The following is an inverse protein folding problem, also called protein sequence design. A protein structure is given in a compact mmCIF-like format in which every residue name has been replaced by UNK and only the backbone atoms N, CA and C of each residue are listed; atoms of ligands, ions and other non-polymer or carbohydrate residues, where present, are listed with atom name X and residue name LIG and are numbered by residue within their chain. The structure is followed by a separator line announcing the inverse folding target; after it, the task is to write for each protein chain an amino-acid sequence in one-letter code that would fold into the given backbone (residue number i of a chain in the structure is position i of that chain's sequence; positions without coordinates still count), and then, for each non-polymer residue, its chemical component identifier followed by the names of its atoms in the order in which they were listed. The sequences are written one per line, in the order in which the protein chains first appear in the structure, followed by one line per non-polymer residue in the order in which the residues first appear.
data_IF_626950585097
#
_entry.id   IF_626950585097
#
_cell.length_a   1.000
_cell.length_b   1.000
_cell.length_c   1.000
_cell.angle_alpha   90.00
_cell.angle_beta   90.00
_cell.angle_gamma   90.00
#
_symmetry.space_group_name_H-M   'P 1'
#
loop_
_entity.id
_entity.type
_entity.pdbx_description
1 polymer ?
#
# COMPACT_ATOMS: atom_id res chain seq x y z
N UNK A 1 -18.78 64.95 60.56
CA UNK A 1 -19.66 64.96 61.42
C UNK A 1 -20.00 62.77 60.81
N UNK A 2 -19.54 62.47 62.32
CA UNK A 2 -20.39 60.67 62.40
C UNK A 2 -19.20 59.70 61.62
N UNK A 3 -18.25 59.70 62.16
CA UNK A 3 -17.92 58.10 62.76
C UNK A 3 -18.78 57.03 62.80
N UNK A 4 -18.16 56.11 62.13
CA UNK A 4 -18.39 54.56 62.68
C UNK A 4 -17.33 53.54 62.54
N UNK A 5 -16.68 53.74 63.36
CA UNK A 5 -15.83 51.94 63.77
C UNK A 5 -16.12 50.89 62.70
N UNK A 6 -14.95 50.54 62.14
CA UNK A 6 -15.24 48.85 61.87
C UNK A 6 -14.14 48.03 62.76
N UNK A 7 -15.39 46.89 62.55
CA UNK A 7 -14.46 45.91 63.32
C UNK A 7 -13.59 44.70 63.01
N UNK A 8 -12.70 44.48 63.72
CA UNK A 8 -11.39 43.62 62.87
C UNK A 8 -11.92 42.28 62.96
N UNK A 9 -11.93 41.71 61.81
CA UNK A 9 -12.28 40.26 62.12
C UNK A 9 -11.30 39.16 61.74
N UNK A 10 -10.47 38.81 62.90
CA UNK A 10 -8.95 38.02 62.18
C UNK A 10 -9.31 36.54 62.08
N UNK A 11 -9.94 36.13 60.63
CA UNK A 11 -9.78 34.75 60.65
C UNK A 11 -8.38 33.81 60.11
N UNK A 12 -8.00 33.49 60.93
CA UNK A 12 -6.67 32.69 60.90
C UNK A 12 -7.23 31.56 60.56
N UNK A 13 -6.99 31.08 59.33
CA UNK A 13 -7.16 30.08 57.86
C UNK A 13 -5.73 29.30 58.66
N UNK A 14 -6.13 28.49 59.71
CA UNK A 14 -5.15 27.14 59.25
C UNK A 14 -4.91 26.34 58.30
N UNK A 15 -3.97 26.85 57.44
CA UNK A 15 -3.61 26.09 56.35
C UNK A 15 -2.98 24.75 56.47
N UNK A 16 -3.36 23.41 56.52
CA UNK A 16 -2.89 22.10 56.53
C UNK A 16 -1.82 22.04 55.21
N UNK A 17 -0.91 22.38 55.76
CA UNK A 17 -0.02 22.11 55.08
C UNK A 17 0.28 20.57 54.97
N UNK A 18 -0.49 19.87 54.04
CA UNK A 18 -0.19 18.33 53.62
C UNK A 18 0.85 18.25 53.06
N UNK A 19 1.98 17.56 53.78
CA UNK A 19 3.21 17.47 53.90
C UNK A 19 3.22 16.32 52.26
N UNK A 20 3.31 16.89 51.45
CA UNK A 20 3.52 15.83 50.43
C UNK A 20 4.85 14.93 50.57
N UNK A 21 4.78 14.00 51.28
CA UNK A 21 5.39 12.37 51.05
C UNK A 21 5.52 12.32 49.60
N UNK A 22 7.03 12.57 49.22
CA UNK A 22 7.53 12.35 47.71
C UNK A 22 7.36 10.48 48.11
N UNK A 23 5.88 10.04 47.78
CA UNK A 23 5.79 8.63 47.51
C UNK A 23 6.62 8.16 46.14
N UNK A 24 7.31 7.78 45.75
CA UNK A 24 7.81 7.00 44.74
C UNK A 24 6.92 6.55 44.22
N UNK A 25 6.44 6.35 43.03
CA UNK A 25 5.34 6.26 42.40
C UNK A 25 5.39 4.66 42.26
N UNK A 26 5.29 3.69 43.09
CA UNK A 26 4.70 2.24 43.01
C UNK A 26 3.30 2.11 42.94
N UNK A 27 2.92 1.92 41.52
CA UNK A 27 2.01 1.66 40.85
C UNK A 27 1.16 0.44 41.79
N UNK A 28 -0.03 0.42 41.95
CA UNK A 28 -0.96 -0.18 42.95
C UNK A 28 -0.92 -1.92 42.03
N UNK A 29 -0.74 -2.80 42.81
CA UNK A 29 -0.64 -4.30 42.17
C UNK A 29 -1.48 -4.51 41.06
N UNK A 30 -2.72 -3.78 40.81
CA UNK A 30 -4.11 -3.45 39.92
C UNK A 30 -3.39 -3.02 38.58
N UNK A 31 -3.12 -1.92 39.06
CA UNK A 31 -2.43 -0.98 37.82
C UNK A 31 -0.91 -1.74 36.60
N UNK A 32 0.04 -2.25 38.12
CA UNK A 32 1.29 -2.91 37.14
C UNK A 32 0.78 -4.29 36.00
N UNK A 33 -0.74 -5.19 37.07
CA UNK A 33 -1.14 -6.19 36.05
C UNK A 33 -1.56 -5.56 34.87
N UNK A 34 -2.23 -4.73 34.56
CA UNK A 34 -2.90 -3.94 33.62
C UNK A 34 -1.86 -3.61 32.70
N UNK A 35 -0.67 -2.70 32.66
CA UNK A 35 0.38 -2.40 32.11
C UNK A 35 1.02 -3.10 31.60
N UNK A 36 1.36 -4.75 32.50
CA UNK A 36 1.70 -6.02 32.03
C UNK A 36 0.93 -6.68 31.17
N UNK A 37 -0.09 -6.20 31.05
CA UNK A 37 -1.77 -6.75 30.07
C UNK A 37 -1.44 -5.90 28.62
N UNK A 38 -1.00 -4.28 28.98
CA UNK A 38 -1.17 -3.84 27.59
C UNK A 38 0.32 -3.64 26.97
N UNK A 39 1.22 -4.21 27.75
CA UNK A 39 2.42 -4.56 26.88
C UNK A 39 2.55 -5.57 26.25
N UNK A 40 1.84 -6.80 27.03
CA UNK A 40 1.70 -7.91 25.99
C UNK A 40 1.01 -7.46 25.08
N UNK A 41 -0.42 -6.67 24.93
CA UNK A 41 -0.95 -6.54 23.75
C UNK A 41 -0.09 -5.77 22.70
N UNK A 42 0.35 -4.60 23.23
CA UNK A 42 1.15 -3.83 22.38
C UNK A 42 2.07 -4.50 21.07
N UNK A 43 3.03 -5.50 22.30
CA UNK A 43 4.14 -6.46 21.49
C UNK A 43 3.64 -7.38 20.13
N UNK A 44 1.93 -7.58 20.83
CA UNK A 44 1.33 -8.84 20.09
C UNK A 44 0.96 -7.92 18.57
N UNK A 45 0.42 -6.61 18.38
CA UNK A 45 -0.12 -5.59 18.01
C UNK A 45 0.89 -5.05 16.60
N UNK A 46 2.13 -5.00 17.73
CA UNK A 46 3.55 -4.41 16.68
C UNK A 46 3.43 -5.57 15.76
N UNK A 47 3.74 -7.05 16.22
CA UNK A 47 3.97 -8.52 15.61
C UNK A 47 2.68 -8.59 14.17
N UNK A 48 1.77 -8.23 14.89
CA UNK A 48 0.56 -8.09 13.47
C UNK A 48 0.83 -7.46 12.65
N UNK A 49 1.48 -6.25 12.74
CA UNK A 49 1.71 -4.82 11.89
C UNK A 49 2.74 -5.14 10.79
N UNK A 50 3.46 -6.09 11.49
CA UNK A 50 5.19 -6.51 10.80
C UNK A 50 4.86 -7.28 9.84
N UNK A 51 3.85 -8.77 10.42
CA UNK A 51 3.46 -9.76 9.72
C UNK A 51 2.93 -8.97 8.83
N UNK A 52 1.71 -8.31 8.23
CA UNK A 52 0.61 -7.85 7.74
C UNK A 52 1.43 -6.48 6.78
N UNK A 53 2.70 -6.44 7.06
CA UNK A 53 4.14 -5.60 5.84
C UNK A 53 4.35 -6.80 5.32
N UNK A 54 4.72 -7.82 5.21
CA UNK A 54 5.30 -9.17 4.49
C UNK A 54 4.68 -9.29 3.52
N UNK A 55 4.93 -9.29 1.95
CA UNK A 55 4.48 -9.98 1.14
C UNK A 55 3.86 -11.38 1.71
N UNK A 56 2.62 -12.02 1.06
CA UNK A 56 2.40 -13.36 1.46
C UNK A 56 2.62 -14.33 -0.05
N UNK A 57 3.25 -13.70 -0.94
CA UNK A 57 3.67 -14.24 -2.12
C UNK A 57 5.53 -13.79 -2.33
N UNK A 58 5.98 -14.46 -3.59
CA UNK A 58 7.38 -14.03 -4.09
C UNK A 58 6.90 -12.24 -4.08
N UNK A 59 8.26 -11.47 -3.83
CA UNK A 59 8.65 -10.09 -3.93
C UNK A 59 8.68 -10.38 -5.47
N UNK A 60 7.53 -9.18 -6.16
CA UNK A 60 7.63 -8.93 -7.63
C UNK A 60 8.55 -7.62 -7.86
N UNK A 61 9.02 -6.90 -6.55
CA UNK A 61 9.80 -5.94 -6.72
C UNK A 61 11.05 -5.51 -8.06
N UNK A 62 10.71 -4.21 -8.61
CA UNK A 62 12.12 -4.37 -9.88
C UNK A 62 11.58 -4.34 -11.26
N UNK A 63 12.48 -4.59 -12.08
CA UNK A 63 12.44 -3.95 -13.71
C UNK A 63 12.09 -5.87 -14.09
N UNK A 64 11.26 -5.79 -15.03
CA UNK A 64 10.27 -6.62 -15.40
C UNK A 64 10.14 -6.49 -17.05
N UNK A 65 10.35 -7.61 -17.92
CA UNK A 65 10.37 -7.70 -19.40
C UNK A 65 9.22 -7.22 -19.92
N UNK A 66 8.84 -5.73 -20.33
CA UNK A 66 7.17 -6.05 -20.91
C UNK A 66 7.32 -6.31 -22.03
N UNK A 67 6.43 -7.19 -22.87
CA UNK A 67 6.56 -7.86 -24.63
C UNK A 67 4.91 -7.77 -25.03
N UNK A 68 4.55 -6.86 -26.06
CA UNK A 68 3.60 -6.62 -26.70
C UNK A 68 3.65 -7.68 -27.73
N UNK A 69 2.54 -8.45 -27.78
CA UNK A 69 2.74 -9.40 -29.60
C UNK A 69 1.02 -9.46 -30.25
N UNK A 70 0.75 -9.25 -31.55
CA UNK A 70 0.08 -8.52 -32.12
C UNK A 70 0.31 -8.77 -33.78
N UNK A 71 -0.60 -9.76 -34.55
CA UNK A 71 -1.40 -9.97 -36.04
C UNK A 71 -0.72 -8.38 -36.49
N UNK A 72 -1.00 -7.65 -35.77
CA UNK A 72 -1.04 -6.37 -36.85
C UNK A 72 0.53 -5.38 -36.77
N UNK A 73 1.16 -5.56 -35.95
CA UNK A 73 2.26 -5.17 -35.65
C UNK A 73 3.80 -6.33 -35.31
N UNK A 74 4.93 -5.78 -35.58
CA UNK A 74 6.04 -6.06 -35.26
C UNK A 74 5.65 -6.65 -33.66
N UNK A 75 6.40 -7.08 -32.93
CA UNK A 75 6.76 -7.44 -31.45
C UNK A 75 7.28 -6.09 -30.66
N UNK A 76 6.47 -5.27 -29.79
CA UNK A 76 7.25 -4.81 -29.00
C UNK A 76 7.91 -5.13 -27.33
N UNK A 77 9.13 -4.64 -27.53
CA UNK A 77 9.49 -4.66 -26.31
C UNK A 77 10.04 -3.74 -25.24
N UNK A 78 10.05 -3.63 -24.11
CA UNK A 78 10.18 -2.95 -22.97
C UNK A 78 10.39 -3.20 -21.16
N UNK A 79 10.48 -2.35 -20.98
CA UNK A 79 10.60 -2.74 -19.66
C UNK A 79 9.32 -2.38 -18.63
N UNK A 80 8.62 -2.84 -17.66
CA UNK A 80 7.53 -2.76 -16.19
C UNK A 80 8.80 -2.64 -15.11
N UNK A 81 8.34 -1.19 -14.61
CA UNK A 81 8.71 -1.39 -13.21
C UNK A 81 7.74 -1.76 -11.94
N UNK A 82 7.95 -2.37 -11.21
CA UNK A 82 6.94 -2.74 -9.98
C UNK A 82 7.68 -2.22 -8.99
N UNK A 83 7.01 -1.30 -8.51
CA UNK A 83 7.47 -0.20 -6.77
C UNK A 83 6.34 -0.93 -5.85
N UNK A 84 6.77 -1.72 -4.70
CA UNK A 84 5.89 -2.18 -3.81
C UNK A 84 5.50 -0.66 -2.68
N UNK A 85 4.44 -1.02 -2.39
CA UNK A 85 3.38 0.07 -2.21
C UNK A 85 2.76 -0.57 -0.69
N UNK A 86 2.65 -1.97 -0.99
CA UNK A 86 2.10 -2.55 0.59
C UNK A 86 2.28 -3.91 0.13
N UNK A 87 1.34 -4.79 1.03
CA UNK A 87 1.37 -6.33 1.23
C UNK A 87 1.02 -6.77 -0.36
N UNK A 88 1.95 -7.43 -0.80
CA UNK A 88 1.36 -7.93 -2.31
C UNK A 88 0.86 -7.14 -3.29
N UNK A 89 1.11 -5.61 -2.76
CA UNK A 89 0.93 -4.35 -4.26
C UNK A 89 1.69 -4.11 -4.30
N UNK A 90 1.95 -3.05 -5.39
CA UNK A 90 2.81 -2.67 -6.35
C UNK A 90 1.71 -1.22 -6.99
N UNK A 91 2.81 0.15 -7.66
CA UNK A 91 2.58 0.62 -8.36
C UNK A 91 3.35 0.11 -9.51
N UNK A 92 3.21 -0.01 -11.00
CA UNK A 92 3.67 -0.07 -12.00
C UNK A 92 3.65 0.77 -13.12
N UNK A 93 4.96 1.09 -13.82
CA UNK A 93 5.06 2.10 -14.81
C UNK A 93 5.36 1.47 -15.69
N UNK A 94 5.38 1.44 -17.01
CA UNK A 94 6.26 1.28 -18.06
C UNK A 94 6.15 1.68 -19.43
N UNK A 95 6.94 0.78 -20.25
CA UNK A 95 6.72 0.99 -21.57
C UNK A 95 7.22 0.09 -22.98
N UNK A 96 7.02 -0.30 -23.58
CA UNK A 96 7.02 -0.77 -24.96
C UNK A 96 7.45 -0.44 -26.48
N UNK A 97 8.12 -0.36 -26.69
CA UNK A 97 8.35 -0.03 -28.30
C UNK A 97 9.06 -0.80 -29.54
N UNK A 98 8.54 -0.65 -30.75
CA UNK A 98 9.51 -1.29 -31.76
C UNK A 98 8.70 -0.26 -33.10
N UNK A 99 9.80 1.28 -34.08
CA UNK A 99 9.92 1.65 -34.51
C UNK A 99 9.02 2.53 -34.02
N UNK A 100 7.24 3.12 -34.72
CA UNK A 100 6.36 4.24 -34.16
C UNK A 100 5.79 3.87 -33.27
N UNK A 101 5.47 2.35 -32.89
CA UNK A 101 4.51 1.35 -32.58
C UNK A 101 4.85 1.59 -31.32
N UNK A 102 4.21 1.92 -29.84
CA UNK A 102 4.17 2.24 -28.70
C UNK A 102 3.22 1.45 -28.13
N UNK A 103 3.49 0.69 -26.69
CA UNK A 103 2.99 0.39 -25.62
C UNK A 103 3.26 1.06 -24.35
N UNK A 104 2.38 1.84 -23.49
CA UNK A 104 2.44 2.07 -22.13
C UNK A 104 1.58 1.53 -21.10
N UNK A 105 2.09 0.94 -19.66
CA UNK A 105 1.30 0.65 -18.68
C UNK A 105 1.41 0.99 -17.67
N UNK A 106 0.31 1.96 -16.84
CA UNK A 106 0.19 2.47 -15.65
C UNK A 106 -0.22 2.34 -14.84
N UNK A 107 -0.37 2.21 -13.20
CA UNK A 107 -1.31 1.76 -12.44
C UNK A 107 -0.65 0.62 -11.44
N UNK A 108 -1.62 0.22 -10.56
CA UNK A 108 -1.63 -0.24 -9.31
C UNK A 108 -1.50 -2.06 -9.47
N UNK A 109 -0.68 -3.30 -9.42
CA UNK A 109 -1.18 -4.47 -9.33
C UNK A 109 -1.00 -5.14 -7.60
N UNK A 110 -2.17 -5.81 -7.70
CA UNK A 110 -2.47 -6.67 -6.35
C UNK A 110 -2.51 -8.22 -6.85
N UNK A 111 -0.99 -8.49 -6.29
CA UNK A 111 -0.88 -10.55 -6.63
C UNK A 111 -1.87 -11.06 -5.22
N UNK A 112 -2.73 -11.57 -5.74
CA UNK A 112 -3.78 -12.37 -5.30
C UNK A 112 -4.00 -13.51 -5.00
N UNK A 113 -3.04 -14.21 -5.86
CA UNK A 113 -2.65 -16.18 -6.01
C UNK A 113 -0.93 -16.06 -6.55
N UNK A 114 -0.94 -17.66 -6.08
CA UNK A 114 0.58 -17.68 -7.22
C UNK A 114 0.54 -17.67 -8.95
N UNK A 115 -0.42 -17.64 -9.33
CA UNK A 115 -0.59 -17.17 -10.58
C UNK A 115 -2.15 -15.72 -11.44
N UNK A 116 -2.09 -15.05 -10.20
CA UNK A 116 -3.42 -13.76 -10.59
C UNK A 116 -2.42 -12.88 -9.57
N UNK A 117 -2.33 -11.57 -10.52
CA UNK A 117 -2.15 -10.27 -10.81
C UNK A 117 -3.05 -9.37 -10.97
N UNK A 118 -4.13 -9.15 -10.28
CA UNK A 118 -5.13 -7.97 -10.40
C UNK A 118 -4.31 -6.59 -10.83
N UNK A 119 -5.01 -5.95 -11.91
CA UNK A 119 -4.37 -4.92 -12.94
C UNK A 119 -5.21 -3.69 -12.93
N UNK A 120 -4.93 -2.74 -11.78
CA UNK A 120 -6.07 -1.48 -12.09
C UNK A 120 -5.16 -0.19 -12.60
N UNK A 121 -5.98 0.33 -13.81
CA UNK A 121 -5.23 1.61 -14.10
C UNK A 121 -4.98 1.71 -15.78
N UNK A 122 -4.23 2.28 -16.29
CA UNK A 122 -4.04 2.69 -17.89
C UNK A 122 -3.47 1.51 -18.41
N UNK A 123 -3.77 1.07 -20.05
CA UNK A 123 -2.75 0.27 -20.80
C UNK A 123 -3.02 1.52 -21.96
N UNK A 124 -2.24 1.59 -22.70
CA UNK A 124 -2.23 2.62 -23.72
C UNK A 124 -1.24 1.94 -25.04
N UNK A 125 -2.10 1.73 -26.06
CA UNK A 125 -1.03 1.58 -27.43
C UNK A 125 -1.56 2.56 -28.63
N UNK A 126 -0.62 2.32 -29.27
CA UNK A 126 -0.59 2.92 -30.53
C UNK A 126 0.45 2.04 -31.40
N UNK A 127 -0.54 1.44 -32.07
CA UNK A 127 -0.25 0.42 -33.18
C UNK A 127 -0.39 1.22 -34.84
N UNK A 128 0.39 1.28 -35.62
CA UNK A 128 -0.09 1.59 -36.46
C UNK A 128 -0.63 2.94 -36.97
N UNK A 129 -0.19 3.76 -36.11
CA UNK A 129 -1.01 5.30 -35.99
C UNK A 129 -2.31 5.12 -35.30
N UNK A 130 -3.13 3.90 -34.75
CA UNK A 130 -4.07 3.72 -33.92
C UNK A 130 -4.02 3.96 -32.62
N UNK A 131 -4.34 4.45 -31.82
CA UNK A 131 -4.73 4.65 -30.50
C UNK A 131 -5.70 3.83 -29.93
N UNK A 132 -5.28 2.81 -29.02
CA UNK A 132 -6.01 1.91 -28.24
C UNK A 132 -5.89 2.23 -26.59
N UNK A 133 -6.81 2.44 -25.72
CA UNK A 133 -6.82 2.77 -24.05
C UNK A 133 -7.56 1.78 -23.47
N UNK A 134 -7.01 1.08 -22.27
CA UNK A 134 -7.50 0.16 -21.46
C UNK A 134 -7.68 0.40 -20.14
N UNK A 135 -9.05 1.16 -19.63
CA UNK A 135 -8.82 1.39 -18.08
C UNK A 135 -9.76 0.72 -17.34
N UNK A 136 -10.36 -0.47 -17.83
CA UNK A 136 -10.87 -1.44 -16.94
C UNK A 136 -10.21 -2.39 -15.95
N UNK A 137 -10.74 -2.65 -15.03
CA UNK A 137 -9.81 -3.55 -14.10
C UNK A 137 -9.77 -5.05 -14.64
N UNK A 138 -8.45 -5.15 -14.42
CA UNK A 138 -8.52 -7.19 -15.71
C UNK A 138 -7.32 -7.67 -14.68
N UNK A 139 -6.52 -8.35 -15.54
CA UNK A 139 -6.35 -9.47 -14.47
C UNK A 139 -4.78 -10.24 -15.56
N UNK A 140 -3.57 -10.05 -15.28
CA UNK A 140 -2.46 -10.43 -15.91
C UNK A 140 -2.75 -12.27 -15.07
N UNK A 141 -2.50 -13.19 -15.98
CA UNK A 141 -2.28 -14.19 -15.70
C UNK A 141 -1.63 -15.72 -15.85
N UNK A 142 -0.71 -16.00 -15.07
CA UNK A 142 0.16 -17.39 -15.08
C UNK A 142 -0.79 -18.48 -15.72
N UNK A 143 -0.78 -18.76 -17.51
CA UNK A 143 -1.14 -19.63 -18.16
C UNK A 143 -0.08 -21.14 -17.67
N UNK A 144 0.80 -20.88 -17.59
CA UNK A 144 1.62 -22.17 -17.60
C UNK A 144 2.49 -22.39 -18.16
N UNK A 145 2.52 -21.41 -19.95
CA UNK A 145 3.17 -21.40 -20.83
C UNK A 145 4.57 -20.84 -21.23
N UNK A 146 5.25 -20.63 -19.80
CA UNK A 146 6.50 -19.88 -20.16
C UNK A 146 6.83 -19.52 -18.38
N UNK A 147 7.62 -18.76 -18.40
CA UNK A 147 7.91 -17.59 -17.54
C UNK A 147 7.19 -15.89 -17.51
N UNK A 148 6.43 -16.33 -18.11
CA UNK A 148 5.55 -14.98 -18.34
C UNK A 148 3.99 -15.00 -17.39
N UNK A 149 3.58 -13.71 -17.29
CA UNK A 149 1.74 -13.54 -16.95
C UNK A 149 1.16 -12.78 -17.94
N UNK A 150 0.22 -13.40 -18.18
CA UNK A 150 -0.44 -12.66 -19.78
C UNK A 150 -1.83 -11.85 -19.40
N UNK A 151 -1.68 -10.95 -20.29
CA UNK A 151 -3.22 -9.84 -20.00
C UNK A 151 -4.56 -10.54 -20.01
N UNK A 152 -5.13 -10.81 -19.44
CA UNK A 152 -6.60 -11.45 -19.94
C UNK A 152 -7.67 -10.80 -20.87
N UNK A 153 -7.90 -9.31 -20.97
CA UNK A 153 -8.33 -8.90 -21.36
C UNK A 153 -7.32 -8.59 -22.96
N UNK A 154 -7.57 -9.36 -23.93
CA UNK A 154 -7.02 -10.16 -25.16
C UNK A 154 -7.66 -9.46 -26.12
N UNK A 155 -8.44 -8.82 -26.17
CA UNK A 155 -8.93 -8.04 -27.40
C UNK A 155 -8.93 -6.53 -27.49
N UNK A 156 -8.79 -6.07 -28.79
CA UNK A 156 -8.44 -4.56 -28.62
C UNK A 156 -9.60 -3.94 -29.16
N UNK A 157 -9.81 -2.68 -29.74
CA UNK A 157 -10.95 -1.68 -29.76
C UNK A 157 -10.94 -2.05 -31.44
N UNK A 158 -10.00 -2.76 -31.89
CA UNK A 158 -10.18 -3.24 -33.55
C UNK A 158 -11.00 -4.55 -33.53
N UNK A 159 -10.95 -5.13 -32.30
CA UNK A 159 -11.48 -6.54 -32.63
C UNK A 159 -10.34 -7.78 -32.65
N UNK A 160 -8.87 -7.43 -32.75
CA UNK A 160 -7.73 -8.42 -32.74
C UNK A 160 -7.76 -8.43 -31.20
N UNK A 161 -7.04 -10.03 -31.53
CA UNK A 161 -6.11 -10.54 -30.38
C UNK A 161 -4.75 -9.71 -30.32
N UNK A 162 -4.59 -9.44 -28.69
CA UNK A 162 -3.67 -8.78 -28.18
C UNK A 162 -2.82 -9.27 -27.39
N UNK A 163 -1.78 -9.69 -27.21
CA UNK A 163 -0.85 -10.29 -26.23
C UNK A 163 0.21 -9.28 -25.46
N UNK A 164 -0.32 -8.97 -24.28
CA UNK A 164 -0.06 -7.91 -23.25
C UNK A 164 0.94 -9.57 -22.13
N UNK A 165 2.71 -9.37 -22.42
CA UNK A 165 2.87 -10.20 -21.11
C UNK A 165 4.17 -9.97 -20.59
N UNK A 166 4.58 -10.02 -19.55
CA UNK A 166 5.33 -9.36 -18.21
C UNK A 166 5.60 -11.00 -17.85
N UNK A 167 7.38 -10.42 -17.76
CA UNK A 167 7.91 -11.79 -17.88
C UNK A 167 8.89 -11.67 -16.12
N UNK A 168 9.05 -12.57 -15.58
CA UNK A 168 9.62 -12.89 -14.22
C UNK A 168 10.96 -13.55 -13.92
#
# INVERSE_FOLDING_TARGET
MKRTVAVLSLVLLWSCTKKESSDQNTLSPEAKKIESINTVRQKMNDSIAIKNQQNKFKDLSGDHQLKFSSDEASTLKGTLTFTKTGRDLYDVSGKASSGKNTLSVKGTVKRVSEKHLNFEGEIVQNINGNTYKRTDKTTFFDEGKGNFWRLQNKINGSGFVDYIDIYF
#
